data_IF_745400923501
#
_entry.id   IF_745400923501
#
_cell.length_a   1.000
_cell.length_b   1.000
_cell.length_c   1.000
_cell.angle_alpha   90.00
_cell.angle_beta   90.00
_cell.angle_gamma   90.00
#
_symmetry.space_group_name_H-M   'P 1'
#
loop_
_entity.id
_entity.type
_entity.pdbx_description
1 polymer ?
#
# COMPACT_ATOMS: atom_id res chain seq x y z
N UNK A 1 -21.27 -51.17 6.47
CA UNK A 1 -21.74 -50.04 6.48
C UNK A 1 -22.43 -49.33 6.83
N UNK A 2 -22.32 -48.55 8.20
CA UNK A 2 -23.12 -47.65 9.06
C UNK A 2 -23.55 -46.25 8.68
N UNK A 3 -24.80 -46.49 7.78
CA UNK A 3 -24.63 -44.73 7.32
C UNK A 3 -25.79 -44.14 8.37
N UNK A 4 -24.94 -43.45 9.82
CA UNK A 4 -25.23 -42.38 10.34
C UNK A 4 -25.90 -41.11 9.81
N UNK A 5 -26.95 -40.95 9.54
CA UNK A 5 -27.68 -39.89 8.90
C UNK A 5 -27.21 -38.88 10.26
N UNK A 6 -26.78 -37.56 9.29
CA UNK A 6 -26.53 -36.19 10.44
C UNK A 6 -28.07 -35.64 10.44
N UNK A 7 -28.82 -36.19 11.90
CA UNK A 7 -30.40 -35.52 12.39
C UNK A 7 -29.67 -33.85 12.21
N UNK A 8 -30.22 -33.32 11.60
CA UNK A 8 -30.47 -32.01 11.99
C UNK A 8 -31.81 -31.15 13.02
N UNK A 9 -30.82 -31.58 14.36
CA UNK A 9 -31.52 -31.08 15.47
C UNK A 9 -31.07 -29.71 15.29
N UNK A 10 -32.06 -28.95 15.90
CA UNK A 10 -31.86 -27.23 15.86
C UNK A 10 -30.64 -27.35 17.21
N UNK A 11 -29.41 -26.25 16.68
CA UNK A 11 -28.57 -26.18 17.96
C UNK A 11 -29.26 -25.73 19.31
N UNK A 12 -30.11 -25.31 19.33
CA UNK A 12 -31.24 -25.06 20.35
C UNK A 12 -31.08 -26.01 20.78
N UNK A 13 -31.42 -27.28 20.52
CA UNK A 13 -32.17 -28.20 21.51
C UNK A 13 -30.82 -28.99 21.79
N UNK A 14 -29.49 -28.53 21.81
CA UNK A 14 -28.11 -28.88 22.43
C UNK A 14 -28.13 -27.70 23.56
N UNK A 15 -28.73 -26.92 23.65
CA UNK A 15 -28.34 -25.79 24.49
C UNK A 15 -29.04 -26.08 25.89
N UNK A 16 -28.13 -26.23 26.59
CA UNK A 16 -28.88 -26.19 28.30
C UNK A 16 -28.63 -25.35 29.14
N UNK A 17 -29.54 -24.24 29.39
CA UNK A 17 -29.07 -23.39 29.96
C UNK A 17 -28.72 -22.28 29.16
N UNK A 18 -27.50 -22.15 29.94
CA UNK A 18 -26.03 -20.88 28.99
C UNK A 18 -24.94 -22.15 28.36
N UNK A 19 -25.01 -23.35 28.59
CA UNK A 19 -24.03 -24.13 28.10
C UNK A 19 -24.64 -25.11 26.56
N UNK A 20 -23.14 -24.85 25.87
CA UNK A 20 -23.91 -25.46 24.27
C UNK A 20 -23.33 -26.99 23.85
N UNK A 21 -23.43 -28.12 24.19
CA UNK A 21 -22.17 -29.37 23.76
C UNK A 21 -22.21 -29.52 22.22
N UNK A 22 -21.53 -29.31 21.63
CA UNK A 22 -20.79 -29.49 20.50
C UNK A 22 -19.53 -30.90 20.60
N UNK A 23 -19.24 -31.16 21.34
CA UNK A 23 -18.42 -32.14 21.93
C UNK A 23 -18.25 -33.43 20.27
N UNK A 24 -17.27 -34.75 20.01
CA UNK A 24 -18.06 -35.87 19.73
C UNK A 24 -18.82 -35.68 17.90
N UNK A 25 -18.84 -34.09 17.77
CA UNK A 25 -20.30 -34.44 16.95
C UNK A 25 -19.35 -34.14 15.27
N UNK A 26 -18.22 -34.47 15.04
CA UNK A 26 -17.71 -35.09 13.72
C UNK A 26 -17.19 -33.71 13.11
N UNK A 27 -17.62 -32.84 13.77
CA UNK A 27 -17.35 -31.43 12.73
C UNK A 27 -16.28 -31.38 12.38
N UNK A 28 -15.89 -30.74 11.23
CA UNK A 28 -14.51 -30.36 10.35
C UNK A 28 -14.91 -28.17 10.21
N UNK A 29 -15.41 -28.23 10.54
CA UNK A 29 -15.88 -26.31 10.82
C UNK A 29 -17.10 -26.31 11.59
N UNK A 30 -16.91 -24.86 12.26
CA UNK A 30 -17.63 -24.45 13.46
C UNK A 30 -19.16 -23.52 12.81
N UNK A 31 -20.20 -23.61 13.35
CA UNK A 31 -21.34 -23.27 12.61
C UNK A 31 -21.71 -21.83 13.13
N UNK A 32 -20.46 -20.78 13.08
CA UNK A 32 -20.63 -19.42 13.76
C UNK A 32 -21.71 -18.53 13.32
N UNK A 33 -22.41 -18.80 12.22
CA UNK A 33 -23.42 -18.07 11.98
C UNK A 33 -25.06 -18.89 13.36
N UNK A 34 -25.31 -19.74 13.44
CA UNK A 34 -26.10 -20.35 13.96
C UNK A 34 -25.66 -20.19 15.53
N UNK A 35 -24.09 -20.37 15.91
CA UNK A 35 -23.86 -19.43 17.28
C UNK A 35 -23.93 -18.22 17.65
N UNK A 36 -23.77 -17.48 16.36
CA UNK A 36 -24.01 -15.97 17.04
C UNK A 36 -25.61 -15.61 17.00
N UNK A 37 -26.24 -16.73 16.61
CA UNK A 37 -27.48 -16.54 16.44
C UNK A 37 -28.22 -17.10 18.01
N UNK A 38 -27.34 -17.66 19.00
CA UNK A 38 -27.54 -18.05 20.17
C UNK A 38 -27.13 -17.62 21.71
N UNK A 39 -27.09 -15.89 21.49
CA UNK A 39 -25.95 -15.06 22.48
C UNK A 39 -26.28 -16.17 23.77
N UNK A 40 -27.14 -16.96 24.25
CA UNK A 40 -27.28 -17.18 25.42
C UNK A 40 -26.45 -18.52 25.76
N UNK A 41 -25.46 -18.67 24.77
CA UNK A 41 -24.57 -19.87 24.90
C UNK A 41 -23.05 -19.20 25.10
N UNK A 42 -23.24 -19.13 26.63
CA UNK A 42 -21.65 -18.46 27.43
C UNK A 42 -20.35 -19.57 27.30
N UNK A 43 -21.18 -20.98 27.70
CA UNK A 43 -19.96 -21.91 27.83
C UNK A 43 -20.25 -22.51 26.63
N UNK A 44 -19.31 -23.03 25.62
CA UNK A 44 -19.33 -23.60 24.24
C UNK A 44 -18.13 -24.69 24.46
N UNK A 45 -18.61 -26.15 24.43
CA UNK A 45 -17.78 -27.45 24.18
C UNK A 45 -17.58 -27.74 22.52
N UNK A 46 -16.32 -27.79 22.17
CA UNK A 46 -16.00 -28.08 20.92
C UNK A 46 -15.22 -29.18 20.71
N UNK A 47 -14.88 -29.99 21.49
CA UNK A 47 -13.96 -31.01 21.99
C UNK A 47 -14.44 -31.86 21.15
N UNK A 48 -12.79 -32.91 21.14
CA UNK A 48 -12.78 -33.75 20.09
C UNK A 48 -13.80 -34.19 18.73
N UNK A 49 -13.69 -32.60 18.17
CA UNK A 49 -13.72 -32.66 16.42
C UNK A 49 -12.70 -32.79 16.17
N UNK A 50 -13.03 -32.41 14.99
CA UNK A 50 -12.09 -32.60 13.61
C UNK A 50 -11.21 -31.12 12.93
N UNK A 51 -12.02 -30.16 13.52
CA UNK A 51 -11.59 -29.01 13.48
C UNK A 51 -9.76 -28.68 12.96
N UNK A 52 -9.73 -27.85 11.71
CA UNK A 52 -8.52 -27.90 11.47
C UNK A 52 -8.12 -26.39 11.76
N UNK A 53 -8.83 -25.65 11.44
CA UNK A 53 -8.74 -23.99 11.74
C UNK A 53 -10.23 -23.27 12.26
N UNK A 54 -10.26 -22.41 12.72
CA UNK A 54 -10.92 -21.55 13.24
C UNK A 54 -11.85 -20.68 12.07
N UNK A 55 -13.10 -19.87 11.50
CA UNK A 55 -13.51 -18.82 10.96
C UNK A 55 -12.75 -17.88 11.26
N UNK A 56 -13.12 -16.92 10.47
CA UNK A 56 -12.57 -15.53 10.75
C UNK A 56 -13.93 -14.97 11.80
N UNK A 57 -14.62 -15.46 11.30
CA UNK A 57 -15.68 -14.61 12.11
C UNK A 57 -16.31 -15.46 13.20
N UNK A 58 -15.72 -16.23 13.58
CA UNK A 58 -15.52 -16.84 14.91
C UNK A 58 -15.30 -15.60 16.23
N UNK A 59 -14.25 -14.81 15.85
CA UNK A 59 -14.02 -13.73 16.90
C UNK A 59 -15.28 -12.74 16.94
N UNK A 60 -16.22 -13.10 16.26
CA UNK A 60 -17.27 -12.21 16.85
C UNK A 60 -18.30 -12.56 17.63
N UNK A 61 -18.22 -13.87 18.30
CA UNK A 61 -18.70 -14.80 19.36
C UNK A 61 -18.20 -13.84 20.90
N UNK A 62 -18.39 -12.82 20.95
CA UNK A 62 -17.90 -12.09 22.10
C UNK A 62 -18.41 -12.39 23.54
N UNK A 63 -19.70 -12.74 23.46
CA UNK A 63 -20.59 -13.47 24.82
C UNK A 63 -19.88 -14.54 25.12
N UNK A 64 -19.03 -15.62 24.49
CA UNK A 64 -18.53 -16.53 25.08
C UNK A 64 -17.48 -16.37 26.53
N UNK A 65 -17.18 -17.46 28.10
CA UNK A 65 -17.29 -17.23 28.93
C UNK A 65 -16.26 -18.13 29.25
N UNK A 66 -16.93 -19.61 28.78
CA UNK A 66 -15.80 -20.78 28.65
C UNK A 66 -15.58 -20.90 27.31
N UNK A 67 -14.61 -21.66 26.52
CA UNK A 67 -14.50 -22.59 25.38
C UNK A 67 -13.44 -23.53 25.43
N UNK A 68 -13.91 -24.93 24.91
CA UNK A 68 -13.61 -26.05 25.36
C UNK A 68 -13.47 -26.50 23.51
N UNK A 69 -11.67 -26.42 23.14
CA UNK A 69 -11.34 -27.17 22.13
C UNK A 69 -10.55 -27.77 22.08
N UNK A 70 -10.25 -28.87 22.96
CA UNK A 70 -9.50 -29.84 23.11
C UNK A 70 -9.50 -31.13 22.01
N UNK A 71 -8.47 -31.54 21.71
CA UNK A 71 -8.35 -32.84 21.13
C UNK A 71 -9.03 -32.64 19.94
N UNK A 72 -8.52 -31.32 18.92
CA UNK A 72 -8.73 -30.98 17.93
C UNK A 72 -7.72 -31.34 16.91
N UNK A 73 -7.50 -30.44 15.71
CA UNK A 73 -6.54 -30.56 15.00
C UNK A 73 -6.07 -29.19 14.25
N UNK A 74 -6.42 -27.99 15.51
CA UNK A 74 -5.99 -26.51 14.94
C UNK A 74 -4.73 -25.93 14.96
N UNK A 75 -4.02 -25.79 13.52
CA UNK A 75 -2.81 -25.59 13.62
C UNK A 75 -2.61 -24.23 13.91
N UNK A 76 -3.46 -23.08 13.72
CA UNK A 76 -3.13 -22.17 14.15
C UNK A 76 -4.80 -20.98 14.73
N UNK A 77 -4.79 -20.42 15.50
CA UNK A 77 -6.01 -19.93 15.62
C UNK A 77 -6.24 -18.15 14.70
N UNK A 78 -7.51 -17.70 14.69
CA UNK A 78 -7.96 -16.48 13.91
C UNK A 78 -6.58 -15.06 14.24
N UNK A 79 -6.19 -14.27 13.71
CA UNK A 79 -5.79 -13.17 14.08
C UNK A 79 -6.02 -12.30 15.05
N UNK A 80 -7.53 -12.22 15.37
CA UNK A 80 -8.71 -11.54 15.75
C UNK A 80 -8.95 -11.85 17.12
N UNK A 81 -8.45 -12.97 17.70
CA UNK A 81 -8.55 -14.27 18.34
C UNK A 81 -8.93 -13.09 19.92
N UNK A 82 -7.99 -12.11 19.99
CA UNK A 82 -8.53 -11.55 21.10
C UNK A 82 -9.48 -10.69 21.55
N UNK A 83 -10.80 -10.82 20.31
CA UNK A 83 -11.90 -9.66 20.39
C UNK A 83 -12.71 -10.65 21.75
N UNK A 84 -12.55 -12.03 21.68
CA UNK A 84 -13.42 -12.69 22.98
C UNK A 84 -13.22 -11.88 24.33
N UNK A 85 -13.00 -10.71 24.62
CA UNK A 85 -13.05 -10.01 25.51
C UNK A 85 -13.70 -10.76 26.98
N UNK A 86 -14.19 -11.40 27.05
CA UNK A 86 -15.45 -12.23 28.17
C UNK A 86 -14.56 -13.18 28.74
N UNK A 87 -13.96 -14.25 27.50
CA UNK A 87 -13.36 -15.21 27.81
C UNK A 87 -12.41 -15.51 29.04
N UNK A 88 -13.13 -16.27 30.07
CA UNK A 88 -12.14 -16.28 30.90
C UNK A 88 -11.66 -17.91 30.98
N UNK A 89 -11.86 -18.93 30.66
CA UNK A 89 -11.25 -20.21 30.38
C UNK A 89 -11.33 -21.13 29.00
N UNK A 90 -10.35 -21.21 28.40
CA UNK A 90 -9.80 -21.68 27.11
C UNK A 90 -9.20 -22.84 27.44
N UNK A 91 -9.70 -23.89 26.36
CA UNK A 91 -9.06 -25.19 26.41
C UNK A 91 -8.52 -25.64 25.26
N UNK A 92 -7.15 -25.57 25.14
CA UNK A 92 -6.86 -25.79 23.70
C UNK A 92 -5.94 -27.48 23.59
N UNK A 93 -5.74 -27.94 24.66
CA UNK A 93 -5.44 -29.75 24.89
C UNK A 93 -5.12 -30.12 23.69
N UNK A 94 -3.87 -31.03 23.16
CA UNK A 94 -4.33 -32.28 22.31
C UNK A 94 -4.51 -31.36 20.96
N UNK A 95 -4.02 -30.21 20.22
CA UNK A 95 -4.10 -29.69 18.87
C UNK A 95 -2.67 -29.41 18.51
N UNK A 96 -2.47 -28.64 17.16
CA UNK A 96 -1.16 -28.66 16.64
C UNK A 96 -0.72 -27.20 16.32
N UNK A 97 -1.24 -26.25 17.85
CA UNK A 97 -0.64 -24.69 17.64
C UNK A 97 0.66 -24.73 17.89
N UNK A 98 1.61 -23.93 16.93
CA UNK A 98 2.97 -23.97 17.24
C UNK A 98 3.12 -22.42 17.80
N UNK A 99 1.97 -21.41 17.17
CA UNK A 99 2.01 -20.26 17.97
C UNK A 99 0.65 -19.73 18.33
N UNK A 100 0.83 -18.77 19.11
CA UNK A 100 -0.76 -17.80 19.45
C UNK A 100 -0.63 -16.61 18.74
N UNK A 101 -1.72 -16.32 18.27
CA UNK A 101 -1.67 -14.84 17.56
C UNK A 101 -1.71 -13.70 18.59
N UNK A 102 -1.01 -12.18 18.34
CA UNK A 102 -0.31 -11.47 19.45
C UNK A 102 -1.68 -10.77 19.73
N UNK A 103 -3.13 -10.66 19.73
CA UNK A 103 -4.48 -10.51 19.51
C UNK A 103 -4.59 -11.11 20.78
N UNK A 104 -3.94 -12.02 21.16
CA UNK A 104 -4.21 -12.78 22.68
C UNK A 104 -3.94 -12.40 23.61
N UNK A 105 -3.06 -11.01 23.02
CA UNK A 105 -3.07 -10.24 24.26
C UNK A 105 -3.68 -9.19 24.99
N UNK A 106 -4.73 -9.10 24.08
CA UNK A 106 -5.87 -8.08 24.46
C UNK A 106 -7.22 -9.32 25.36
N UNK A 107 -7.10 -10.74 25.73
CA UNK A 107 -7.97 -11.42 26.54
C UNK A 107 -7.74 -11.35 28.06
N UNK A 108 -8.33 -9.91 28.23
CA UNK A 108 -7.92 -9.28 29.20
C UNK A 108 -8.75 -9.83 30.78
N UNK A 109 -9.66 -10.96 30.82
CA UNK A 109 -10.64 -11.47 31.19
C UNK A 109 -10.40 -12.95 31.27
N UNK A 110 -9.01 -13.70 30.75
CA UNK A 110 -8.43 -14.65 30.62
C UNK A 110 -7.66 -15.28 32.12
N UNK A 111 -8.35 -16.45 33.00
CA UNK A 111 -8.18 -16.99 33.64
C UNK A 111 -7.42 -18.01 34.01
N UNK A 112 -7.64 -19.05 32.91
CA UNK A 112 -7.09 -19.93 32.78
C UNK A 112 -7.06 -20.56 31.39
N UNK A 113 -5.78 -21.49 31.36
CA UNK A 113 -5.75 -22.16 29.76
C UNK A 113 -4.90 -23.53 29.70
N UNK A 114 -5.10 -23.77 29.11
CA UNK A 114 -4.44 -24.64 28.88
C UNK A 114 -3.86 -25.41 27.54
N UNK A 115 -2.55 -25.49 27.60
CA UNK A 115 -1.88 -25.51 25.67
C UNK A 115 -1.24 -27.17 25.46
N UNK A 116 -1.47 -27.95 26.52
CA UNK A 116 -0.58 -28.93 26.37
C UNK A 116 -0.76 -29.74 25.79
N UNK A 117 -0.02 -30.56 24.92
CA UNK A 117 -0.03 -31.71 23.86
C UNK A 117 0.07 -30.91 22.30
N UNK A 118 0.53 -29.72 22.21
CA UNK A 118 0.56 -29.03 21.01
C UNK A 118 2.06 -28.65 21.03
N UNK A 119 2.84 -28.77 19.38
CA UNK A 119 3.97 -28.73 18.47
C UNK A 119 4.37 -26.51 19.32
N UNK A 120 4.52 -26.36 20.02
CA UNK A 120 4.52 -25.22 20.63
C UNK A 120 5.83 -24.58 20.21
N UNK A 121 6.02 -23.06 19.84
CA UNK A 121 7.30 -22.83 19.74
C UNK A 121 8.23 -22.94 21.28
N UNK A 122 9.38 -23.39 21.25
CA UNK A 122 10.11 -23.24 22.37
C UNK A 122 10.12 -21.77 23.46
N UNK A 123 10.01 -20.97 22.99
CA UNK A 123 9.76 -19.84 23.67
C UNK A 123 8.38 -19.66 24.77
N UNK A 124 7.52 -20.04 23.61
CA UNK A 124 6.14 -20.06 24.24
C UNK A 124 6.06 -21.09 25.21
N UNK A 125 6.20 -22.62 24.55
CA UNK A 125 6.39 -23.66 25.47
C UNK A 125 6.94 -23.35 26.85
N UNK A 126 8.07 -22.47 27.26
CA UNK A 126 8.79 -22.05 28.31
C UNK A 126 8.10 -21.09 29.18
N UNK A 127 7.02 -20.31 28.73
CA UNK A 127 6.37 -19.47 29.25
C UNK A 127 4.88 -19.88 29.95
N UNK A 128 4.62 -20.67 28.94
CA UNK A 128 3.38 -21.41 29.69
C UNK A 128 3.87 -22.26 30.42
N UNK A 129 4.56 -23.00 30.66
CA UNK A 129 4.63 -23.79 31.23
C UNK A 129 3.74 -25.89 31.50
N UNK A 130 4.12 -26.33 32.32
CA UNK A 130 3.14 -27.23 32.71
C UNK A 130 1.67 -26.63 33.35
N UNK A 131 0.40 -27.67 33.04
CA UNK A 131 -0.88 -27.30 33.24
C UNK A 131 -1.42 -28.49 34.12
N UNK A 132 -0.95 -29.24 34.77
CA UNK A 132 -1.06 -30.59 35.67
C UNK A 132 -2.44 -30.03 37.00
N UNK A 133 -2.28 -28.85 37.47
CA UNK A 133 -3.55 -28.49 38.23
C UNK A 133 -3.76 -27.56 38.12
N UNK A 134 -5.22 -27.29 38.39
CA UNK A 134 -6.09 -25.50 38.24
C UNK A 134 -5.01 -24.76 38.43
N UNK A 135 -4.47 -24.73 39.37
CA UNK A 135 -3.80 -23.21 40.25
C UNK A 135 -2.75 -23.31 38.74
N UNK A 136 -2.01 -24.06 38.42
CA UNK A 136 -1.01 -24.14 37.01
C UNK A 136 -1.41 -23.36 35.93
N UNK A 137 -2.71 -24.32 35.58
CA UNK A 137 -3.35 -23.89 34.11
C UNK A 137 -4.14 -22.10 34.42
N UNK A 138 -3.83 -21.56 35.68
CA UNK A 138 -4.27 -20.13 35.81
C UNK A 138 -2.60 -19.49 35.77
N UNK A 139 -1.87 -20.05 36.26
CA UNK A 139 -0.42 -19.28 36.14
C UNK A 139 0.02 -19.47 34.75
N UNK A 140 -0.08 -20.31 33.87
CA UNK A 140 -0.32 -20.26 32.27
C UNK A 140 -1.16 -19.17 31.73
N UNK A 141 -2.08 -19.33 31.89
CA UNK A 141 -3.20 -18.02 31.47
C UNK A 141 -2.12 -16.82 31.49
N UNK A 142 -1.85 -16.34 33.13
CA UNK A 142 -1.31 -15.16 33.56
C UNK A 142 0.32 -14.79 32.86
N UNK A 143 1.30 -15.81 32.80
CA UNK A 143 2.44 -16.14 31.90
C UNK A 143 2.45 -15.59 30.39
N UNK A 144 1.38 -15.73 29.79
CA UNK A 144 1.27 -15.82 28.23
C UNK A 144 0.75 -14.92 28.15
N UNK A 145 -0.19 -14.48 28.92
CA UNK A 145 -0.87 -13.25 28.53
C UNK A 145 -0.05 -11.91 28.67
N UNK A 146 1.03 -11.86 29.76
CA UNK A 146 2.17 -11.10 30.03
C UNK A 146 3.18 -11.24 28.87
N UNK A 147 3.59 -12.15 28.58
CA UNK A 147 4.48 -12.31 27.31
C UNK A 147 3.85 -11.91 25.86
N UNK A 148 2.19 -12.36 25.64
CA UNK A 148 1.52 -11.89 23.96
C UNK A 148 1.74 -10.52 24.30
N UNK A 149 1.33 -9.75 25.52
CA UNK A 149 1.49 -8.26 25.88
C UNK A 149 2.36 -7.74 25.52
N UNK A 150 4.14 -8.29 26.07
CA UNK A 150 5.32 -7.57 25.81
C UNK A 150 5.33 -7.76 24.04
N UNK A 151 4.77 -8.67 23.72
CA UNK A 151 5.25 -9.02 22.31
C UNK A 151 4.30 -7.88 21.35
N UNK A 152 3.13 -7.52 21.75
CA UNK A 152 2.33 -6.69 21.25
C UNK A 152 3.18 -5.19 21.57
N UNK A 153 3.76 -4.74 22.37
CA UNK A 153 4.06 -3.81 22.56
C UNK A 153 5.46 -3.44 21.93
N UNK A 154 6.53 -4.53 21.87
CA UNK A 154 7.21 -4.86 20.75
C UNK A 154 7.11 -4.49 19.08
N UNK A 155 6.08 -5.18 18.62
CA UNK A 155 5.73 -4.68 17.65
C UNK A 155 4.88 -3.69 17.08
N UNK A 156 3.94 -3.17 18.05
CA UNK A 156 3.81 -1.59 17.84
C UNK A 156 4.94 -0.53 17.82
N UNK A 157 5.90 -0.39 19.05
CA UNK A 157 7.19 -0.32 18.99
C UNK A 157 7.74 -0.02 17.71
N UNK A 158 8.09 -0.71 16.64
CA UNK A 158 8.29 -1.28 15.89
C UNK A 158 7.56 -0.43 14.29
N UNK A 159 6.54 -0.62 14.82
CA UNK A 159 5.53 0.00 14.06
C UNK A 159 5.35 1.46 13.87
N UNK A 160 5.57 2.38 15.23
CA UNK A 160 5.84 3.59 15.60
C UNK A 160 7.42 4.19 14.91
N UNK A 161 8.44 3.25 15.09
CA UNK A 161 9.66 3.93 14.61
C UNK A 161 10.05 3.72 12.82
N UNK A 162 9.25 2.80 12.16
CA UNK A 162 8.93 2.47 11.10
C UNK A 162 8.37 3.73 10.46
N UNK A 163 7.29 4.15 11.18
CA UNK A 163 6.31 5.00 10.47
C UNK A 163 7.37 6.31 10.93
N UNK A 164 7.90 7.01 12.26
CA UNK A 164 8.83 7.84 12.28
C UNK A 164 9.81 8.07 11.51
N UNK A 165 10.69 6.88 11.05
CA UNK A 165 11.58 7.44 9.72
C UNK A 165 11.06 7.31 8.37
N UNK A 166 10.13 7.06 8.25
CA UNK A 166 9.24 7.64 6.75
C UNK A 166 9.02 8.92 7.00
N UNK A 167 8.32 9.66 7.93
CA UNK A 167 7.87 10.86 8.19
C UNK A 167 9.42 11.73 7.75
N UNK A 168 10.17 11.11 8.29
CA UNK A 168 11.41 11.82 8.72
C UNK A 168 12.06 11.85 6.91
N UNK A 169 12.23 10.79 6.45
CA UNK A 169 12.81 10.79 5.07
C UNK A 169 11.58 11.17 3.87
N UNK A 170 10.50 11.26 4.34
CA UNK A 170 9.45 12.68 3.32
C UNK A 170 9.59 13.67 3.52
N UNK A 171 10.01 14.47 4.64
CA UNK A 171 10.23 15.75 5.21
C UNK A 171 11.78 16.00 4.97
N UNK A 172 12.73 14.91 4.59
CA UNK A 172 13.93 14.96 3.77
C UNK A 172 13.72 15.22 2.72
N UNK A 173 12.94 14.38 1.75
CA UNK A 173 12.79 14.87 0.16
C UNK A 173 12.39 16.13 -0.20
N UNK A 174 11.14 16.73 0.53
CA UNK A 174 10.57 17.74 0.36
C UNK A 174 11.52 18.57 0.89
N UNK A 175 12.62 18.97 1.98
CA UNK A 175 13.12 20.20 1.99
C UNK A 175 14.16 19.73 0.13
N UNK A 176 14.52 19.08 0.66
CA UNK A 176 15.55 18.56 -0.95
C UNK A 176 14.86 19.19 -2.10
N UNK A 177 13.52 19.05 -1.97
CA UNK A 177 13.00 19.64 -3.69
C UNK A 177 12.71 21.13 -3.25
N UNK A 178 12.34 21.26 -2.04
CA UNK A 178 12.51 23.08 -2.21
C UNK A 178 13.60 23.63 -1.99
N UNK A 179 14.81 23.11 -1.63
CA UNK A 179 15.71 23.36 -1.99
C UNK A 179 16.64 23.49 -3.46
N UNK A 180 16.33 22.52 -4.32
CA UNK A 180 16.67 22.56 -5.54
C UNK A 180 15.77 23.79 -6.18
N UNK A 181 14.32 23.92 -5.99
CA UNK A 181 13.61 24.70 -6.43
C UNK A 181 13.99 26.60 -6.10
N UNK A 182 14.80 26.73 -4.95
CA UNK A 182 15.05 28.10 -4.66
C UNK A 182 16.33 27.89 -5.27
N UNK A 183 17.30 27.24 -5.38
CA UNK A 183 18.48 27.28 -5.62
C UNK A 183 17.84 27.71 -7.85
N UNK A 184 17.03 27.02 -8.14
CA UNK A 184 16.68 27.54 -9.43
C UNK A 184 15.98 28.63 -9.64
N UNK A 185 15.34 29.03 -8.51
CA UNK A 185 14.94 30.38 -8.58
C UNK A 185 15.96 31.62 -8.50
N UNK A 186 17.20 31.67 -7.64
CA UNK A 186 18.26 32.40 -7.62
C UNK A 186 18.96 32.33 -8.88
N UNK A 187 19.27 31.49 -9.70
CA UNK A 187 20.08 30.77 -10.65
C UNK A 187 19.65 31.75 -11.77
N UNK A 188 17.87 31.55 -12.22
CA UNK A 188 16.95 32.47 -12.95
C UNK A 188 17.27 33.83 -12.50
N UNK A 189 17.14 34.28 -11.29
CA UNK A 189 17.44 35.81 -11.03
C UNK A 189 18.59 36.31 -11.74
N UNK A 190 19.26 35.71 -11.48
CA UNK A 190 21.22 35.92 -11.85
C UNK A 190 20.92 35.80 -13.13
N UNK A 191 20.91 34.87 -14.13
CA UNK A 191 20.86 34.82 -15.13
C UNK A 191 19.93 36.38 -15.83
N UNK A 192 19.14 36.65 -15.13
CA UNK A 192 18.22 37.98 -15.76
C UNK A 192 18.55 39.31 -15.13
N UNK A 193 19.75 39.03 -14.46
CA UNK A 193 20.12 40.40 -14.11
C UNK A 193 21.47 40.56 -15.31
N UNK A 194 22.35 39.44 -15.35
CA UNK A 194 23.68 39.19 -16.30
C UNK A 194 23.08 40.10 -17.63
N UNK A 195 21.97 39.17 -17.98
CA UNK A 195 21.62 39.82 -19.40
C UNK A 195 21.03 40.93 -19.52
N UNK A 196 20.12 41.91 -18.56
CA UNK A 196 20.01 43.17 -18.21
C UNK A 196 21.44 43.73 -18.20
N UNK A 197 22.26 43.60 -17.31
CA UNK A 197 23.48 44.43 -17.41
C UNK A 197 24.07 43.95 -19.17
N UNK A 198 24.29 43.34 -19.36
CA UNK A 198 24.45 42.66 -20.75
C UNK A 198 23.72 43.70 -21.61
N UNK A 199 23.04 44.08 -21.61
CA UNK A 199 21.83 44.61 -23.03
C UNK A 199 21.98 46.42 -22.69
N UNK A 200 22.69 46.49 -21.00
CA UNK A 200 23.25 48.07 -20.83
C UNK A 200 24.07 48.30 -21.65
N UNK A 201 25.20 47.29 -21.15
CA UNK A 201 27.15 47.67 -22.04
C UNK A 201 26.91 47.73 -23.59
N UNK A 202 25.86 46.92 -23.85
CA UNK A 202 25.66 47.24 -25.51
C UNK A 202 25.01 48.16 -26.02
N UNK A 203 24.17 48.74 -25.28
CA UNK A 203 23.46 49.61 -25.16
C UNK A 203 24.32 51.21 -25.17
N UNK A 204 25.15 51.15 -24.58
CA UNK A 204 25.71 52.26 -24.29
C UNK A 204 27.08 52.09 -25.54
N UNK A 205 27.28 50.94 -25.13
CA UNK A 205 28.55 51.01 -26.51
C UNK A 205 28.01 51.70 -27.89
N UNK A 206 27.10 51.27 -27.89
CA UNK A 206 26.26 51.64 -29.74
C UNK A 206 25.75 53.18 -29.40
N UNK A 207 25.41 53.77 -27.88
CA UNK A 207 25.64 55.30 -28.03
C UNK A 207 26.78 55.87 -28.08
N UNK A 208 27.98 55.34 -27.97
CA UNK A 208 29.30 55.75 -27.72
C UNK A 208 29.65 55.79 -29.08
N UNK A 209 29.55 54.95 -30.11
CA UNK A 209 30.02 55.03 -31.24
C UNK A 209 29.30 55.74 -32.05
N UNK A 210 27.69 55.82 -31.99
CA UNK A 210 27.06 57.10 -32.49
C UNK A 210 27.29 58.42 -31.98
N UNK A 211 28.46 58.61 -31.10
CA UNK A 211 28.91 59.67 -30.90
C UNK A 211 30.38 60.00 -31.75
N UNK A 212 30.73 58.96 -31.48
CA UNK A 212 32.02 59.24 -32.51
C UNK A 212 32.00 59.57 -34.15
N UNK A 213 30.84 59.08 -34.38
CA UNK A 213 30.79 58.79 -35.95
C UNK A 213 29.90 60.47 -36.20
N UNK A 214 29.32 61.12 -34.96
CA UNK A 214 28.66 62.49 -34.92
C UNK A 214 30.15 63.55 -34.73
N UNK A 215 30.96 62.71 -34.61
CA UNK A 215 32.11 63.67 -34.42
C UNK A 215 33.37 63.41 -35.62
N UNK A 216 32.98 62.81 -36.26
CA UNK A 216 34.13 62.66 -37.95
C UNK A 216 33.73 64.03 -38.69
N UNK A 217 34.12 65.03 -39.46
CA UNK A 217 34.14 65.92 -39.99
C UNK A 217 33.25 65.19 -41.20
N UNK A 218 32.37 65.93 -41.65
CA UNK A 218 32.28 65.89 -43.43
C UNK A 218 32.99 65.96 -44.27
N UNK A 219 33.28 65.27 -44.87
CA UNK A 219 34.73 65.30 -46.24
C UNK A 219 33.28 65.75 -47.04
N UNK A 220 33.14 66.90 -47.54
CA UNK A 220 32.16 66.53 -49.15
C UNK A 220 32.87 66.32 -50.44
N UNK A 221 32.35 65.41 -50.70
CA UNK A 221 32.58 65.25 -52.65
C UNK A 221 31.55 65.08 -52.99
N UNK A 222 31.17 65.89 -53.55
CA UNK A 222 30.54 66.10 -54.81
C UNK A 222 31.05 66.28 -55.99
N UNK A 223 30.34 65.07 -56.68
CA UNK A 223 30.41 65.28 -58.14
C UNK A 223 29.59 63.79 -58.43
N UNK A 224 28.80 64.12 -59.81
CA UNK A 224 27.49 63.51 -60.54
C UNK A 224 27.90 63.91 -62.10
N UNK A 225 27.38 63.45 -62.97
CA UNK A 225 27.04 62.10 -62.89
C UNK A 225 26.76 61.76 -64.71
N UNK A 226 27.21 60.14 -65.20
CA UNK A 226 26.94 59.69 -66.43
C UNK A 226 27.02 58.40 -66.23
N UNK A 227 25.80 57.56 -66.24
CA UNK A 227 24.79 56.87 -67.44
C UNK A 227 25.70 55.82 -68.32
N UNK A 228 25.49 54.48 -68.48
CA UNK A 228 25.10 53.92 -70.00
C UNK A 228 25.32 52.33 -69.20
N UNK A 229 23.99 51.95 -70.14
CA UNK A 229 23.12 50.48 -69.89
C UNK A 229 23.90 49.49 -70.85
N UNK A 230 23.54 47.74 -70.45
CA UNK A 230 22.37 46.92 -70.00
C UNK A 230 23.27 46.29 -69.13
N UNK A 231 22.11 45.09 -68.17
CA UNK A 231 21.07 44.36 -68.08
C UNK A 231 20.54 43.13 -67.89
N UNK A 232 19.87 42.94 -67.84
CA UNK A 232 19.71 41.29 -67.69
C UNK A 232 19.46 40.16 -66.06
N UNK A 233 18.25 40.13 -66.13
CA UNK A 233 17.90 39.14 -65.15
C UNK A 233 18.10 38.86 -63.30
N UNK A 234 17.36 39.06 -62.89
CA UNK A 234 16.06 38.68 -61.53
C UNK A 234 16.56 37.86 -61.10
N UNK A 235 15.67 37.10 -59.64
CA UNK A 235 14.98 37.92 -58.95
C UNK A 235 15.45 37.82 -57.22
N UNK A 236 15.54 38.78 -56.55
CA UNK A 236 14.16 39.35 -55.73
C UNK A 236 13.14 39.01 -55.22
N UNK A 237 13.62 39.17 -53.94
CA UNK A 237 12.19 38.66 -52.34
C UNK A 237 12.39 39.73 -51.42
N UNK A 238 11.40 40.43 -50.70
CA UNK A 238 11.85 41.27 -49.97
C UNK A 238 11.22 41.40 -48.97
N UNK A 239 11.94 42.39 -47.52
CA UNK A 239 11.42 42.97 -46.70
C UNK A 239 10.16 42.52 -45.88
N UNK A 240 10.15 43.14 -44.65
CA UNK A 240 11.17 44.27 -43.73
C UNK A 240 10.16 43.51 -42.45
N UNK A 241 10.62 44.63 -40.72
CA UNK A 241 10.20 45.16 -40.01
C UNK A 241 9.30 44.44 -39.08
N UNK A 242 9.97 43.97 -38.20
CA UNK A 242 10.05 45.02 -36.72
C UNK A 242 8.48 46.03 -36.66
N UNK A 243 8.46 45.94 -34.59
CA UNK A 243 8.32 44.92 -33.32
C UNK A 243 7.44 44.89 -32.73
N UNK A 244 7.36 44.07 -32.28
CA UNK A 244 7.62 44.32 -30.27
C UNK A 244 6.12 44.25 -29.63
N UNK A 245 6.03 44.05 -28.72
CA UNK A 245 5.88 44.29 -27.06
C UNK A 245 4.62 43.79 -26.27
N UNK A 246 4.74 42.43 -25.56
CA UNK A 246 4.03 42.39 -24.48
C UNK A 246 2.19 42.54 -23.96
N UNK A 247 2.35 41.43 -23.42
CA UNK A 247 1.59 41.06 -22.10
C UNK A 247 -0.14 40.61 -22.28
N UNK A 248 -0.15 39.44 -22.68
CA UNK A 248 -0.85 38.65 -21.51
C UNK A 248 -2.24 38.87 -20.90
N UNK A 249 -2.55 37.63 -20.86
CA UNK A 249 -4.11 37.01 -20.04
C UNK A 249 -5.40 37.30 -20.09
N UNK A 250 -5.93 35.84 -20.27
CA UNK A 250 -6.83 35.43 -20.00
C UNK A 250 -8.24 36.22 -20.77
N UNK A 251 -9.54 36.04 -20.87
CA UNK A 251 -10.01 34.43 -21.06
C UNK A 251 -11.48 34.71 -21.95
N UNK A 252 -12.05 33.22 -21.79
CA UNK A 252 -13.66 33.18 -22.30
C UNK A 252 -13.91 33.62 -23.25
N UNK A 253 -15.34 33.46 -24.13
CA UNK A 253 -15.84 32.53 -24.41
C UNK A 253 -16.53 32.52 -26.31
N UNK A 254 -17.39 31.38 -26.20
CA UNK A 254 -18.45 30.92 -27.12
C UNK A 254 -18.07 31.32 -28.22
N UNK A 255 -18.17 30.32 -28.68
CA UNK A 255 -19.11 29.76 -30.19
C UNK A 255 -19.83 30.43 -31.53
N UNK A 256 -20.69 30.06 -32.47
CA UNK A 256 -20.75 28.60 -32.57
C UNK A 256 -20.50 28.23 -34.30
N UNK A 257 -20.75 27.24 -34.31
CA UNK A 257 -20.97 26.67 -36.44
C UNK A 257 -20.06 26.15 -37.46
N UNK A 258 -20.07 24.86 -36.95
CA UNK A 258 -19.90 23.80 -37.98
C UNK A 258 -19.93 24.28 -39.70
N UNK A 259 -19.61 23.46 -40.59
CA UNK A 259 -19.11 21.66 -40.48
C UNK A 259 -18.22 21.50 -41.45
N UNK A 260 -17.62 20.47 -41.33
CA UNK A 260 -17.72 19.52 -42.30
C UNK A 260 -17.01 18.35 -41.88
N UNK A 261 -17.46 16.90 -42.18
CA UNK A 261 -16.68 16.08 -42.30
C UNK A 261 -16.10 14.59 -41.33
N UNK A 262 -17.11 13.66 -40.43
CA UNK A 262 -16.57 13.12 -39.30
C UNK A 262 -16.17 11.51 -40.34
N UNK A 263 -14.78 11.37 -39.78
CA UNK A 263 -13.96 9.59 -40.09
C UNK A 263 -14.19 9.49 -39.21
N UNK A 264 -14.75 8.49 -38.05
CA UNK A 264 -15.16 7.23 -37.01
C UNK A 264 -13.68 7.37 -36.41
N UNK A 265 -13.56 7.91 -34.77
CA UNK A 265 -13.28 7.80 -33.27
C UNK A 265 -13.58 6.51 -33.17
N UNK A 266 -12.73 5.27 -33.76
CA UNK A 266 -12.70 3.98 -32.64
C UNK A 266 -12.35 4.33 -31.38
N UNK A 267 -13.04 3.95 -30.26
CA UNK A 267 -12.94 3.70 -28.83
C UNK A 267 -11.86 2.40 -28.68
N UNK A 268 -10.79 2.93 -28.54
CA UNK A 268 -9.74 1.90 -28.22
C UNK A 268 -10.48 1.60 -26.63
N UNK A 269 -10.80 0.39 -25.57
CA UNK A 269 -11.46 -0.26 -24.60
C UNK A 269 -9.76 -0.50 -23.89
N UNK A 270 -9.57 0.36 -23.02
CA UNK A 270 -8.92 0.36 -21.79
C UNK A 270 -9.39 -1.13 -20.96
N UNK A 271 -9.34 -2.11 -21.62
CA UNK A 271 -9.66 -3.45 -21.01
C UNK A 271 -8.55 -5.02 -21.58
N UNK A 272 -7.05 -4.48 -21.46
CA UNK A 272 -6.25 -5.70 -21.41
C UNK A 272 -6.31 -6.67 -19.56
N UNK A 273 -6.36 -7.84 -20.66
CA UNK A 273 -6.59 -9.13 -19.18
C UNK A 273 -5.64 -8.86 -18.72
N UNK A 274 -5.52 -9.48 -17.26
CA UNK A 274 -4.13 -9.58 -16.68
C UNK A 274 -3.41 -10.80 -17.03
N UNK A 275 -3.79 -11.28 -17.93
CA UNK A 275 -3.18 -12.47 -18.75
C UNK A 275 -2.01 -12.04 -19.54
N UNK A 276 -2.60 -11.24 -19.99
CA UNK A 276 -1.70 -10.33 -21.49
C UNK A 276 -0.45 -9.32 -20.52
N UNK A 277 -0.84 -8.46 -19.42
CA UNK A 277 0.21 -8.09 -18.42
C UNK A 277 1.28 -8.97 -18.21
N UNK A 278 0.54 -10.19 -17.88
CA UNK A 278 1.73 -11.52 -17.32
C UNK A 278 2.04 -11.96 -18.59
N UNK A 279 2.00 -12.33 -19.44
CA UNK A 279 2.42 -12.80 -21.12
C UNK A 279 3.73 -11.96 -21.51
N UNK A 280 3.02 -10.52 -20.98
CA UNK A 280 4.72 -9.41 -21.37
C UNK A 280 5.70 -9.53 -20.56
N UNK A 281 5.18 -10.09 -19.36
CA UNK A 281 6.40 -9.51 -18.31
C UNK A 281 7.01 -11.10 -18.16
N UNK A 282 6.36 -12.21 -18.83
CA UNK A 282 7.19 -12.99 -19.46
C UNK A 282 8.01 -13.02 -20.25
N UNK A 283 7.80 -12.82 -21.07
CA UNK A 283 8.66 -12.46 -22.60
C UNK A 283 10.10 -11.81 -21.87
N UNK A 284 9.05 -10.29 -21.37
CA UNK A 284 10.52 -9.80 -20.58
C UNK A 284 11.50 -10.60 -20.07
N UNK A 285 11.10 -11.01 -18.99
CA UNK A 285 11.57 -12.09 -18.33
C UNK A 285 12.86 -13.19 -18.95
N UNK A 286 12.09 -13.62 -20.06
CA UNK A 286 13.00 -14.49 -21.08
C UNK A 286 13.33 -14.09 -21.48
N UNK A 287 14.13 -12.80 -22.01
CA UNK A 287 14.97 -12.29 -22.63
C UNK A 287 15.93 -11.51 -21.89
N UNK A 288 16.60 -11.89 -20.46
CA UNK A 288 17.17 -11.66 -19.84
C UNK A 288 18.75 -13.38 -19.49
N UNK A 289 19.77 -13.17 -20.00
CA UNK A 289 19.75 -14.70 -19.94
C UNK A 289 20.14 -15.34 -18.24
N UNK A 290 20.29 -14.57 -17.72
CA UNK A 290 20.43 -14.21 -16.01
C UNK A 290 19.20 -15.46 -15.47
N UNK A 291 18.18 -15.57 -16.36
CA UNK A 291 16.91 -16.01 -15.73
C UNK A 291 16.14 -16.88 -16.60
N UNK A 292 16.98 -17.58 -17.40
CA UNK A 292 16.52 -18.92 -18.45
C UNK A 292 17.18 -19.82 -17.20
N UNK A 293 17.86 -19.81 -16.28
CA UNK A 293 18.35 -20.94 -15.23
C UNK A 293 17.49 -21.20 -14.10
N UNK A 294 16.96 -20.34 -13.84
CA UNK A 294 15.80 -20.36 -13.09
C UNK A 294 14.11 -20.61 -13.52
N UNK A 295 14.30 -20.60 -14.79
CA UNK A 295 12.91 -21.25 -15.55
C UNK A 295 12.79 -22.63 -15.35
N UNK A 296 14.18 -23.32 -15.60
CA UNK A 296 14.30 -24.90 -16.26
C UNK A 296 14.35 -26.03 -14.74
N UNK A 297 14.28 -25.06 -13.64
CA UNK A 297 14.19 -26.05 -12.55
C UNK A 297 13.08 -26.60 -11.96
N UNK A 298 11.89 -26.07 -12.49
CA UNK A 298 10.47 -26.48 -12.44
C UNK A 298 10.33 -27.39 -13.56
N UNK A 299 10.58 -27.56 -14.00
CA UNK A 299 10.16 -28.93 -15.01
C UNK A 299 10.41 -30.16 -14.97
N UNK A 300 11.39 -30.82 -13.84
CA UNK A 300 11.52 -31.86 -13.83
C UNK A 300 11.22 -32.63 -12.42
N UNK A 301 9.87 -32.21 -12.28
CA UNK A 301 9.41 -32.64 -10.80
C UNK A 301 7.54 -33.76 -11.04
#
# INVERSE_FOLDING_TARGET
>A
MTKAGSKGGNLRDKLDGNELDLSLSDLNEVPVKELAALPKATVLDLSCNKLTSLPADFCSLTHLVKLDLSKNKLQQLPADFGRLVNLQHLDLLNNRLVTLPVSFAQLKSLKWLDLKDNPLDPALAKVAGDCLDEKQCKQCANKVLQHMKALQADQERERQRRLEVEREAEKKREAKQRAKEAQERELRKREKAEEKERRRKEYDALKAAKREQEKKPKKETNQAPSTWWQGSRKPALPLLLCPGRNRALTLFARTPEEPFSCIQAAMLPLCTSVNAIYDDAVRGLRGHDILQWVLQTDSQQ
#
